data_IF_326483875139
#
_entry.id   IF_326483875139
#
_cell.length_a   1.000
_cell.length_b   1.000
_cell.length_c   1.000
_cell.angle_alpha   90.00
_cell.angle_beta   90.00
_cell.angle_gamma   90.00
#
_symmetry.space_group_name_H-M   'P 1'
#
loop_
_entity.id
_entity.type
_entity.pdbx_description
1 polymer ?
#
# COMPACT_ATOMS: atom_id res chain seq x y z
N UNK A 1 34.13 12.82 -2.65
CA UNK A 1 32.67 12.77 -2.71
C UNK A 1 32.77 11.63 -1.94
N UNK A 2 30.97 11.50 -1.69
CA UNK A 2 30.94 9.57 -0.86
C UNK A 2 29.56 9.68 -1.09
N UNK A 3 29.02 8.42 -1.29
CA UNK A 3 28.17 7.93 -1.73
C UNK A 3 27.49 7.30 -0.53
N UNK A 4 26.65 8.08 0.60
CA UNK A 4 26.77 7.86 2.02
C UNK A 4 25.99 6.82 2.39
N UNK A 5 24.25 7.07 1.59
CA UNK A 5 23.09 5.95 1.85
C UNK A 5 22.30 5.96 0.53
N UNK A 6 21.95 4.53 0.63
CA UNK A 6 21.01 4.35 -0.64
C UNK A 6 19.71 3.67 -0.01
N UNK A 7 18.37 4.28 -0.10
CA UNK A 7 16.97 3.61 0.21
C UNK A 7 16.42 3.57 -1.07
N UNK A 8 15.43 2.57 -0.82
CA UNK A 8 14.29 2.74 -1.53
C UNK A 8 12.58 2.22 -1.28
N UNK A 9 11.53 2.88 -1.82
CA UNK A 9 10.19 3.02 -1.42
C UNK A 9 9.35 2.91 -2.61
N UNK A 10 8.48 1.99 -2.16
CA UNK A 10 7.00 1.79 -2.96
C UNK A 10 5.93 2.08 -2.02
N UNK A 11 5.57 2.78 -0.94
CA UNK A 11 4.50 3.34 0.02
C UNK A 11 5.19 4.30 1.51
N UNK A 12 6.32 3.24 1.66
CA UNK A 12 7.25 3.43 2.54
C UNK A 12 8.64 3.87 2.18
N UNK A 13 9.54 4.02 2.46
CA UNK A 13 11.09 4.95 1.76
C UNK A 13 12.04 4.28 3.53
N UNK A 14 12.81 2.96 3.07
CA UNK A 14 13.54 2.73 4.43
C UNK A 14 14.85 2.04 3.74
N UNK A 15 15.86 1.28 4.38
CA UNK A 15 16.76 0.61 3.47
C UNK A 15 16.92 -0.80 3.62
N UNK A 16 16.07 -0.78 4.52
CA UNK A 16 15.57 -2.32 5.03
C UNK A 16 13.96 -2.55 4.20
N UNK A 17 13.64 -1.93 3.00
CA UNK A 17 12.35 -2.47 2.87
C UNK A 17 12.20 -3.69 1.95
N UNK A 18 11.23 -4.61 2.47
CA UNK A 18 10.78 -5.23 1.48
C UNK A 18 9.57 -4.98 0.50
N UNK A 19 10.41 -5.15 -0.87
CA UNK A 19 9.49 -4.86 -2.03
C UNK A 19 8.57 -5.51 -2.24
N UNK A 20 7.62 -5.21 -2.84
CA UNK A 20 6.33 -6.25 -3.88
C UNK A 20 6.89 -6.14 -5.23
N UNK A 21 7.15 -7.59 -5.45
CA UNK A 21 7.52 -7.93 -6.66
C UNK A 21 6.39 -7.49 -7.82
N UNK A 22 6.83 -6.57 -9.07
CA UNK A 22 6.10 -6.11 -10.44
C UNK A 22 5.42 -4.67 -9.93
N UNK A 23 6.13 -4.06 -8.74
CA UNK A 23 5.38 -3.35 -8.23
C UNK A 23 6.37 -1.95 -8.55
N UNK A 24 6.70 -1.24 -9.39
CA UNK A 24 7.73 0.26 -9.33
C UNK A 24 8.36 0.34 -7.43
N UNK A 25 9.66 0.85 -8.00
CA UNK A 25 9.95 1.65 -7.01
C UNK A 25 11.07 2.91 -7.02
N UNK A 26 10.86 3.69 -6.13
CA UNK A 26 11.52 5.25 -5.79
C UNK A 26 12.96 4.19 -5.71
N UNK A 27 14.04 4.42 -6.30
CA UNK A 27 15.40 4.77 -5.67
C UNK A 27 15.81 5.91 -5.47
N UNK A 28 16.49 6.15 -3.93
CA UNK A 28 17.12 7.55 -3.79
C UNK A 28 18.60 6.93 -3.35
N UNK A 29 19.78 7.75 -3.55
CA UNK A 29 20.71 8.02 -3.08
C UNK A 29 21.43 9.20 -2.54
N UNK A 30 22.09 9.15 -1.55
CA UNK A 30 23.02 10.12 -1.12
C UNK A 30 24.26 10.55 -1.27
N UNK A 31 24.92 11.49 -1.90
CA UNK A 31 26.12 11.78 -2.15
C UNK A 31 26.77 13.22 -2.10
N UNK A 32 27.28 13.09 -1.32
CA UNK A 32 27.73 14.60 -0.47
C UNK A 32 28.98 14.83 -1.15
N UNK A 33 29.08 15.90 -0.85
CA UNK A 33 30.23 16.77 -1.46
C UNK A 33 30.67 17.86 -0.32
N UNK A 34 32.37 18.19 -0.43
CA UNK A 34 32.76 19.16 0.85
C UNK A 34 32.99 21.01 -0.47
N UNK A 35 32.82 20.04 -2.23
CA UNK A 35 33.10 21.55 -2.27
C UNK A 35 32.08 22.35 -3.34
N UNK A 36 31.99 23.17 -2.84
CA UNK A 36 31.29 24.18 -3.53
C UNK A 36 30.98 23.94 -5.17
N UNK A 37 30.01 23.78 -5.89
CA UNK A 37 29.65 23.60 -7.44
C UNK A 37 29.93 22.25 -7.76
N UNK A 38 30.46 21.06 -7.74
CA UNK A 38 30.36 19.97 -7.47
C UNK A 38 29.54 18.92 -8.32
N UNK A 39 29.12 18.97 -9.73
CA UNK A 39 28.14 18.14 -10.23
C UNK A 39 28.58 16.97 -10.08
N UNK A 40 27.66 16.18 -10.46
CA UNK A 40 28.46 14.57 -10.53
C UNK A 40 26.90 13.51 -10.76
N UNK A 41 27.26 12.82 -12.17
CA UNK A 41 26.46 11.72 -12.27
C UNK A 41 26.38 10.32 -11.42
N UNK A 42 25.34 10.09 -11.08
CA UNK A 42 24.57 8.88 -10.32
C UNK A 42 24.44 8.12 -11.23
N UNK A 43 24.85 6.51 -11.17
CA UNK A 43 24.14 5.61 -11.80
C UNK A 43 23.86 4.47 -11.13
N UNK A 44 22.88 3.52 -11.45
CA UNK A 44 23.23 2.49 -11.31
C UNK A 44 22.81 0.83 -12.33
N UNK A 45 23.60 -0.41 -11.86
CA UNK A 45 23.51 -1.22 -12.75
C UNK A 45 22.79 -2.38 -12.30
N UNK A 46 21.79 -2.67 -12.37
CA UNK A 46 20.81 -3.33 -12.38
C UNK A 46 21.00 -4.69 -12.70
N UNK A 47 20.86 -5.80 -11.63
CA UNK A 47 21.28 -7.20 -11.83
C UNK A 47 19.89 -7.57 -11.52
N UNK A 48 19.50 -9.01 -11.99
CA UNK A 48 18.61 -10.04 -11.58
C UNK A 48 19.15 -11.41 -11.71
N UNK A 49 19.29 -11.85 -10.51
CA UNK A 49 20.30 -13.50 -10.01
C UNK A 49 21.72 -13.43 -10.96
N UNK A 50 22.65 -12.42 -10.57
CA UNK A 50 23.35 -11.94 -11.34
C UNK A 50 23.57 -11.59 -12.33
N UNK A 51 22.73 -11.56 -13.35
CA UNK A 51 22.58 -11.38 -14.82
C UNK A 51 22.27 -9.70 -14.69
N UNK A 52 23.39 -8.67 -15.31
CA UNK A 52 22.74 -7.66 -15.71
C UNK A 52 21.62 -7.45 -16.67
N UNK A 53 20.95 -6.61 -16.29
CA UNK A 53 19.62 -6.16 -17.17
C UNK A 53 19.84 -5.11 -18.07
N UNK A 54 19.81 -3.85 -17.10
CA UNK A 54 20.46 -2.78 -17.16
C UNK A 54 21.06 -1.58 -16.73
N UNK A 55 21.58 -0.19 -16.79
CA UNK A 55 21.61 0.71 -16.03
C UNK A 55 20.66 2.06 -15.93
N UNK A 56 20.31 2.43 -14.70
CA UNK A 56 19.46 3.48 -14.36
C UNK A 56 20.00 4.67 -13.92
N UNK A 57 20.02 5.98 -15.03
CA UNK A 57 20.93 7.08 -14.29
C UNK A 57 19.85 7.89 -13.54
N UNK A 58 20.30 8.50 -12.44
CA UNK A 58 19.57 9.21 -11.39
C UNK A 58 19.93 10.97 -11.26
N UNK A 59 18.30 11.63 -11.76
CA UNK A 59 18.47 12.59 -11.65
C UNK A 59 18.78 13.00 -10.11
N UNK A 60 19.49 14.24 -10.03
CA UNK A 60 19.71 14.71 -8.72
C UNK A 60 20.34 16.02 -8.55
N UNK A 61 20.68 16.52 -7.39
CA UNK A 61 21.06 18.00 -7.67
C UNK A 61 21.78 18.83 -8.56
N UNK A 62 21.75 19.83 -8.58
CA UNK A 62 22.88 20.33 -9.75
C UNK A 62 24.25 20.40 -9.18
N UNK A 63 24.60 20.92 -7.92
CA UNK A 63 25.53 20.77 -7.17
C UNK A 63 25.11 19.51 -5.76
N UNK A 64 26.20 18.86 -5.36
CA UNK A 64 26.50 18.27 -4.68
C UNK A 64 26.46 19.04 -2.65
N UNK A 65 25.39 17.74 -2.11
CA UNK A 65 24.83 18.53 -0.72
C UNK A 65 25.97 18.46 0.56
N UNK A 66 26.16 19.11 0.94
CA UNK A 66 27.45 19.10 2.37
C UNK A 66 26.58 17.88 2.86
N UNK A 67 25.39 18.11 3.39
CA UNK A 67 25.11 16.91 4.40
C UNK A 67 23.46 16.27 3.99
N UNK A 68 23.22 15.11 4.32
CA UNK A 68 21.86 14.61 3.66
C UNK A 68 20.68 15.45 4.53
N UNK A 69 19.40 15.70 3.84
CA UNK A 69 18.31 16.41 3.69
C UNK A 69 17.14 14.89 3.17
N UNK A 70 16.88 14.26 4.17
CA UNK A 70 15.37 13.22 3.85
C UNK A 70 14.18 13.99 3.72
N UNK A 71 14.18 15.04 4.01
CA UNK A 71 13.11 15.71 3.74
C UNK A 71 12.14 16.58 2.29
N UNK A 72 13.64 16.57 1.54
CA UNK A 72 13.71 16.92 0.35
C UNK A 72 14.18 16.27 -0.68
N UNK A 73 13.03 15.42 -1.61
CA UNK A 73 13.84 15.28 -3.03
C UNK A 73 14.78 15.46 -3.72
N UNK A 74 14.83 16.84 -3.57
CA UNK A 74 15.34 17.58 -4.76
C UNK A 74 17.45 17.61 -4.23
N UNK A 75 17.11 17.01 -3.16
CA UNK A 75 18.53 17.37 -2.57
C UNK A 75 19.36 15.94 -2.61
N UNK A 76 18.76 15.17 -3.40
CA UNK A 76 18.85 13.53 -3.72
C UNK A 76 19.14 13.34 -4.61
N UNK A 77 19.69 12.22 -5.24
CA UNK A 77 19.83 11.53 -6.45
C UNK A 77 18.62 10.25 -6.63
N UNK A 78 17.21 10.45 -7.67
CA UNK A 78 16.36 9.91 -7.69
C UNK A 78 16.15 8.42 -8.61
N UNK A 79 16.44 8.10 -8.84
CA UNK A 79 15.39 7.01 -9.96
C UNK A 79 14.07 6.18 -9.98
N UNK A 80 13.32 5.83 -10.73
CA UNK A 80 12.63 4.82 -10.88
C UNK A 80 12.59 3.73 -11.44
N UNK A 81 13.13 2.53 -10.60
CA UNK A 81 13.33 1.22 -10.78
C UNK A 81 12.22 0.66 -10.92
N UNK A 82 11.73 -0.07 -12.38
CA UNK A 82 10.91 0.10 -13.33
C UNK A 82 9.84 -1.29 -12.67
N UNK A 83 8.92 -1.66 -12.73
CA UNK A 83 8.03 -3.40 -12.28
C UNK A 83 8.70 -4.09 -12.72
N UNK A 84 9.24 -4.29 -14.07
CA UNK A 84 9.61 -5.61 -14.27
C UNK A 84 10.89 -6.01 -13.89
N UNK A 85 12.07 -4.77 -12.76
CA UNK A 85 12.83 -4.83 -12.71
C UNK A 85 12.85 -5.91 -11.40
N UNK A 86 11.93 -5.63 -10.64
CA UNK A 86 11.54 -5.51 -8.89
C UNK A 86 11.08 -6.87 -8.72
N UNK A 87 11.80 -7.98 -9.05
CA UNK A 87 12.39 -9.46 -8.53
C UNK A 87 12.60 -10.13 -7.81
N UNK A 88 12.61 -11.22 -7.27
CA UNK A 88 13.32 -11.89 -6.47
C UNK A 88 15.08 -11.97 -7.27
N UNK A 89 16.05 -12.38 -6.56
CA UNK A 89 17.02 -11.82 -6.80
C UNK A 89 17.94 -10.14 -7.15
N UNK A 90 17.13 -9.53 -7.06
CA UNK A 90 17.26 -8.03 -7.28
C UNK A 90 18.70 -7.55 -6.54
N UNK A 91 19.61 -7.54 -7.41
CA UNK A 91 20.94 -6.43 -6.79
C UNK A 91 21.39 -5.55 -7.73
N UNK A 92 21.42 -4.45 -6.91
CA UNK A 92 21.69 -2.95 -7.39
C UNK A 92 23.36 -2.44 -7.10
N UNK A 93 23.90 -1.98 -7.85
CA UNK A 93 25.57 -1.34 -7.95
C UNK A 93 24.88 0.13 -8.33
N UNK A 94 25.47 0.74 -7.02
CA UNK A 94 25.43 2.12 -7.76
C UNK A 94 26.77 2.72 -7.43
N UNK A 95 27.26 3.93 -8.49
CA UNK A 95 28.55 4.37 -8.83
C UNK A 95 27.79 6.06 -8.56
N UNK A 96 28.53 6.80 -7.89
CA UNK A 96 28.56 8.22 -8.55
C UNK A 96 29.83 8.15 -8.76
N UNK A 97 30.03 9.01 -9.64
CA UNK A 97 30.94 9.22 -10.82
C UNK A 97 31.14 7.95 -11.55
N UNK A 98 30.49 7.30 -12.61
CA UNK A 98 30.69 6.41 -13.23
C UNK A 98 31.49 6.57 -14.17
N UNK A 99 31.86 7.87 -14.73
CA UNK A 99 33.19 7.99 -15.84
C UNK A 99 34.05 8.37 -15.64
N UNK A 100 34.45 8.55 -13.96
CA UNK A 100 35.27 9.11 -13.40
C UNK A 100 36.00 10.41 -13.89
N UNK A 101 35.46 11.51 -13.70
CA UNK A 101 35.45 12.79 -14.24
C UNK A 101 36.10 13.63 -12.86
N UNK A 102 36.18 13.47 -11.65
CA UNK A 102 36.44 14.00 -10.95
C UNK A 102 37.49 13.24 -10.23
N UNK A 103 38.37 13.70 -10.09
CA UNK A 103 39.01 13.33 -9.15
C UNK A 103 39.63 13.35 -7.74
N UNK A 104 39.23 12.17 -6.94
CA UNK A 104 39.15 12.74 -5.76
C UNK A 104 40.68 11.66 -5.14
N UNK A 105 40.17 12.23 -4.01
CA UNK A 105 41.55 11.02 -2.99
C UNK A 105 41.05 9.97 -2.30
N UNK A 106 39.92 9.39 -2.49
CA UNK A 106 39.37 7.93 -2.35
C UNK A 106 38.32 7.75 -3.42
N UNK A 107 38.25 6.94 -4.31
CA UNK A 107 37.51 6.21 -5.50
C UNK A 107 36.62 5.14 -4.83
N UNK A 108 37.24 4.44 -3.90
CA UNK A 108 36.73 3.55 -2.87
C UNK A 108 35.24 3.75 -2.57
N UNK A 109 34.71 4.43 -2.20
CA UNK A 109 33.43 5.57 -1.29
C UNK A 109 32.63 6.04 -2.50
N UNK A 110 33.12 6.15 -3.28
CA UNK A 110 31.72 6.46 -4.43
C UNK A 110 30.79 5.06 -5.02
N UNK A 111 31.12 3.81 -4.59
CA UNK A 111 30.54 2.58 -5.02
C UNK A 111 29.47 2.01 -4.10
N UNK A 112 28.50 1.00 -3.92
CA UNK A 112 27.60 0.61 -2.94
C UNK A 112 26.59 -0.19 -4.16
N UNK A 113 26.78 -1.15 -3.53
CA UNK A 113 26.07 -2.65 -3.90
C UNK A 113 25.11 -2.16 -2.51
N UNK A 114 23.37 -2.78 -3.06
CA UNK A 114 22.93 -3.11 -2.27
C UNK A 114 21.83 -4.12 -2.77
N UNK A 115 21.52 -5.28 -1.94
CA UNK A 115 20.08 -6.47 -2.52
C UNK A 115 18.82 -6.11 -1.75
N UNK A 116 18.21 -5.77 -2.51
CA UNK A 116 16.72 -5.08 -1.71
C UNK A 116 15.92 -6.79 -1.82
N UNK A 117 15.65 -7.07 -0.35
CA UNK A 117 14.89 -8.19 -0.75
C UNK A 117 12.76 -7.69 -1.11
N UNK A 118 12.60 -8.51 -2.10
CA UNK A 118 11.96 -8.59 -2.98
C UNK A 118 11.02 -9.88 -2.56
N UNK A 119 9.63 -9.51 -2.15
CA UNK A 119 8.65 -10.25 -1.46
C UNK A 119 7.81 -11.04 -2.94
N UNK A 120 6.44 -11.61 -2.52
CA UNK A 120 5.44 -11.63 -3.82
C UNK A 120 4.64 -10.89 -4.54
N UNK A 121 4.07 -11.08 -5.66
CA UNK A 121 3.20 -10.37 -6.36
C UNK A 121 2.35 -10.55 -5.43
N UNK A 122 1.67 -9.41 -4.82
CA UNK A 122 0.43 -9.27 -4.70
C UNK A 122 -0.73 -8.52 -5.20
N UNK A 123 -1.66 -9.04 -5.60
CA UNK A 123 -2.59 -8.35 -6.56
C UNK A 123 -3.97 -8.20 -5.65
N UNK A 124 -4.47 -7.49 -5.48
CA UNK A 124 -5.74 -7.55 -4.52
C UNK A 124 -7.10 -7.98 -5.89
N UNK A 125 -7.55 -8.92 -5.45
CA UNK A 125 -8.72 -9.30 -6.35
C UNK A 125 -10.27 -9.00 -5.81
N UNK A 126 -10.90 -7.54 -6.23
CA UNK A 126 -11.63 -7.27 -5.37
C UNK A 126 -13.17 -6.99 -6.15
N UNK A 127 -14.47 -7.62 -5.53
CA UNK A 127 -15.79 -7.71 -5.99
C UNK A 127 -16.24 -6.46 -5.22
N UNK A 128 -16.63 -5.22 -5.91
CA UNK A 128 -17.71 -4.34 -5.45
C UNK A 128 -19.15 -4.57 -5.19
N UNK A 129 -19.86 -4.47 -4.33
CA UNK A 129 -21.12 -4.63 -3.94
C UNK A 129 -21.93 -3.75 -3.61
N UNK A 130 -23.16 -3.20 -5.21
CA UNK A 130 -23.54 -2.04 -5.14
C UNK A 130 -24.87 -2.43 -4.08
N UNK A 131 -25.07 -1.46 -2.43
CA UNK A 131 -25.83 -1.95 -1.61
C UNK A 131 -26.92 -0.91 -1.56
N UNK A 132 -28.33 -0.88 -2.07
CA UNK A 132 -29.11 -0.36 -2.29
C UNK A 132 -30.17 -0.84 -0.72
N UNK A 133 -29.97 0.53 0.04
CA UNK A 133 -30.11 0.69 1.39
C UNK A 133 -32.00 1.10 1.53
N UNK A 134 -32.76 0.20 1.57
CA UNK A 134 -34.33 1.05 1.93
C UNK A 134 -34.73 2.23 0.56
N UNK A 135 -34.15 1.22 -0.49
CA UNK A 135 -34.31 1.94 -1.68
C UNK A 135 -33.25 3.00 -2.25
N UNK A 136 -32.26 3.41 -1.55
CA UNK A 136 -31.31 4.45 -1.65
C UNK A 136 -30.48 4.11 -2.49
N UNK A 137 -30.23 4.42 -3.47
CA UNK A 137 -29.12 3.89 -4.32
C UNK A 137 -27.60 4.31 -3.78
N UNK A 138 -26.21 3.46 -3.65
CA UNK A 138 -24.97 4.10 -3.57
C UNK A 138 -24.64 5.27 -4.34
N UNK A 139 -23.79 6.14 -4.51
CA UNK A 139 -22.86 6.88 -5.58
C UNK A 139 -22.20 5.67 -6.34
N UNK A 140 -21.77 5.87 -7.41
CA UNK A 140 -20.53 5.13 -7.96
C UNK A 140 -19.39 6.00 -8.32
N UNK A 141 -18.78 4.80 -7.75
CA UNK A 141 -16.99 4.89 -7.13
C UNK A 141 -16.29 5.20 -8.49
N UNK A 142 -15.18 6.10 -8.54
CA UNK A 142 -14.50 6.24 -9.65
C UNK A 142 -13.58 5.23 -9.40
N UNK A 143 -13.65 4.04 -9.92
CA UNK A 143 -12.56 2.68 -9.90
C UNK A 143 -11.07 2.83 -10.05
N UNK A 144 -10.80 4.41 -10.95
CA UNK A 144 -9.45 4.51 -11.50
C UNK A 144 -8.90 5.13 -10.02
N UNK A 145 -9.55 6.08 -9.44
CA UNK A 145 -9.32 6.84 -8.18
C UNK A 145 -9.06 5.54 -6.96
N UNK A 146 -10.22 4.95 -7.12
CA UNK A 146 -9.83 3.87 -5.74
C UNK A 146 -8.77 2.84 -6.10
N UNK A 147 -8.72 2.38 -7.32
CA UNK A 147 -7.49 1.68 -7.57
C UNK A 147 -5.94 2.40 -7.12
N UNK A 148 -5.98 3.44 -7.76
CA UNK A 148 -4.74 4.26 -7.42
C UNK A 148 -4.75 4.17 -5.79
N UNK A 149 -5.89 5.00 -5.41
CA UNK A 149 -5.55 5.35 -3.53
C UNK A 149 -5.40 3.91 -2.49
N UNK A 150 -5.64 2.79 -3.09
CA UNK A 150 -5.50 1.33 -2.35
C UNK A 150 -3.66 0.95 -2.72
N UNK A 151 -3.60 1.30 -4.07
CA UNK A 151 -2.07 0.75 -4.36
C UNK A 151 -1.46 1.34 -3.82
N UNK A 152 -1.38 2.87 -3.74
CA UNK A 152 -0.65 3.71 -2.93
C UNK A 152 -0.40 4.13 -1.31
N UNK A 153 -1.49 3.12 -0.46
CA UNK A 153 -1.66 2.63 0.59
C UNK A 153 -0.77 1.30 0.83
N UNK A 154 -1.48 0.24 0.48
CA UNK A 154 -1.03 -0.99 0.29
C UNK A 154 -0.04 -1.36 -0.16
N UNK A 155 0.71 -2.59 0.17
CA UNK A 155 1.77 -3.56 -0.29
C UNK A 155 1.71 -4.08 -1.40
N UNK A 156 0.49 -3.55 -2.39
CA UNK A 156 -0.08 -3.90 -4.03
C UNK A 156 0.21 -3.78 -4.92
N UNK A 157 0.77 -4.57 -5.65
CA UNK A 157 0.98 -4.34 -7.27
C UNK A 157 -0.15 -3.99 -7.99
N UNK A 158 -1.10 -4.49 -8.10
CA UNK A 158 -2.70 -3.94 -8.54
C UNK A 158 -4.18 -4.00 -7.90
N UNK A 159 -4.87 -3.59 -8.43
CA UNK A 159 -6.34 -3.56 -7.76
C UNK A 159 -6.76 -4.22 -9.26
N UNK A 160 -7.36 -5.64 -9.03
CA UNK A 160 -8.36 -6.10 -10.08
C UNK A 160 -9.86 -5.84 -9.67
N UNK A 161 -10.64 -4.84 -10.08
CA UNK A 161 -12.09 -4.50 -9.53
C UNK A 161 -12.98 -5.17 -10.39
N UNK A 162 -13.71 -5.83 -9.71
CA UNK A 162 -15.04 -6.60 -10.48
C UNK A 162 -16.38 -5.71 -9.90
N UNK A 163 -17.39 -5.53 -10.36
CA UNK A 163 -18.41 -4.89 -10.10
C UNK A 163 -19.57 -6.25 -10.21
N UNK A 164 -20.14 -6.28 -8.97
CA UNK A 164 -21.26 -7.60 -8.69
C UNK A 164 -22.89 -6.57 -9.04
N UNK A 165 -24.03 -7.40 -9.21
CA UNK A 165 -24.98 -6.84 -9.58
C UNK A 165 -25.46 -6.66 -7.75
N UNK A 166 -26.66 -5.27 -7.83
CA UNK A 166 -27.24 -4.44 -6.77
C UNK A 166 -27.32 -5.67 -5.56
N UNK A 167 -27.50 -5.19 -4.74
CA UNK A 167 -27.57 -6.14 -3.36
C UNK A 167 -28.44 -5.00 -3.02
N UNK A 168 -30.04 -6.01 -2.63
CA UNK A 168 -31.06 -4.28 -1.73
C UNK A 168 -31.66 -5.42 -0.51
N UNK A 169 -31.49 -4.40 0.66
CA UNK A 169 -31.49 -4.64 2.23
C UNK A 169 -32.33 -3.54 2.93
N UNK A 170 -32.96 -4.02 4.05
CA UNK A 170 -33.27 -3.03 4.57
C UNK A 170 -33.02 -2.69 5.80
N UNK A 171 -31.65 -3.23 6.01
CA UNK A 171 -30.93 -2.99 7.74
C UNK A 171 -30.33 -2.20 7.62
N UNK A 172 -30.64 -1.30 9.61
CA UNK A 172 -29.43 -0.25 9.08
C UNK A 172 -28.19 -1.13 10.11
N UNK A 173 -28.43 -2.18 10.76
CA UNK A 173 -27.41 -2.37 10.92
C UNK A 173 -25.76 -2.94 10.60
N UNK A 174 -24.83 -2.33 10.98
CA UNK A 174 -23.71 -2.18 10.75
C UNK A 174 -23.24 -3.92 10.19
N UNK A 175 -23.19 -4.88 11.54
CA UNK A 175 -23.23 -5.96 11.41
C UNK A 175 -23.67 -6.83 11.17
N UNK A 176 -25.37 -6.62 11.03
CA UNK A 176 -26.27 -7.34 9.78
C UNK A 176 -25.70 -7.43 8.51
N UNK A 177 -25.26 -6.62 8.25
CA UNK A 177 -25.10 -6.15 6.57
C UNK A 177 -23.64 -6.51 6.47
N UNK A 178 -23.05 -6.85 7.37
CA UNK A 178 -21.40 -7.19 7.10
C UNK A 178 -21.58 -8.91 7.03
N UNK A 179 -22.44 -9.21 7.74
CA UNK A 179 -23.05 -11.12 7.74
C UNK A 179 -23.54 -11.37 6.03
N UNK A 180 -24.61 -10.23 6.22
CA UNK A 180 -25.54 -10.36 4.13
C UNK A 180 -24.25 -10.22 3.29
N UNK A 181 -23.16 -9.90 3.09
CA UNK A 181 -22.70 -9.66 2.15
C UNK A 181 -20.87 -10.92 2.03
N UNK A 182 -21.23 -11.11 3.58
CA UNK A 182 -20.76 -12.51 3.52
C UNK A 182 -21.31 -13.60 3.40
N UNK A 183 -22.21 -13.61 3.32
CA UNK A 183 -23.74 -14.91 3.10
C UNK A 183 -23.54 -14.73 1.26
N UNK A 184 -23.30 -13.33 0.82
CA UNK A 184 -23.34 -13.30 -0.36
C UNK A 184 -21.83 -13.76 -1.34
N UNK A 185 -21.01 -13.10 -0.71
CA UNK A 185 -19.42 -14.08 -1.23
C UNK A 185 -20.08 -15.31 -1.21
N UNK A 186 -20.11 -16.02 0.06
CA UNK A 186 -20.17 -17.87 0.26
C UNK A 186 -21.45 -18.45 -1.06
N UNK A 187 -22.22 -17.92 -1.13
CA UNK A 187 -22.93 -18.08 -2.25
C UNK A 187 -22.54 -17.90 -3.68
N UNK A 188 -21.77 -16.58 -3.62
CA UNK A 188 -21.37 -16.92 -5.22
C UNK A 188 -19.88 -17.58 -5.02
N UNK A 189 -19.73 -18.23 -3.91
CA UNK A 189 -18.18 -18.89 -4.11
C UNK A 189 -17.47 -18.50 -4.65
N UNK A 190 -16.89 -17.31 -4.28
CA UNK A 190 -15.94 -16.20 -4.48
C UNK A 190 -14.75 -16.67 -3.65
N UNK A 191 -13.79 -16.63 -4.42
CA UNK A 191 -11.78 -16.59 -3.41
C UNK A 191 -11.86 -14.66 -3.99
N UNK A 192 -12.94 -13.80 -4.24
CA UNK A 192 -12.22 -12.45 -4.33
C UNK A 192 -12.97 -11.99 -2.63
N UNK A 193 -12.12 -10.88 -2.78
CA UNK A 193 -12.86 -10.09 -1.63
C UNK A 193 -13.63 -9.40 -1.57
N UNK A 194 -14.51 -9.26 -1.20
CA UNK A 194 -16.36 -8.76 -1.10
C UNK A 194 -16.11 -7.67 -0.71
N UNK A 195 -16.80 -6.08 -1.03
CA UNK A 195 -16.40 -4.69 -0.39
C UNK A 195 -18.10 -4.27 -0.89
N UNK A 196 -18.69 -4.53 -0.10
CA UNK A 196 -20.46 -3.85 -0.13
C UNK A 196 -20.70 -2.54 0.06
N UNK A 197 -20.43 -1.53 -0.67
CA UNK A 197 -20.44 0.17 -0.45
C UNK A 197 -22.10 0.73 -0.67
N UNK A 198 -22.15 1.80 0.04
CA UNK A 198 -23.45 2.40 0.74
C UNK A 198 -23.17 3.85 1.00
N UNK A 199 -24.18 4.84 0.64
CA UNK A 199 -24.10 5.81 0.75
C UNK A 199 -24.52 6.55 2.70
N UNK A 200 -23.45 5.91 3.31
CA UNK A 200 -23.18 6.08 4.72
C UNK A 200 -21.62 6.53 4.82
N UNK A 201 -21.66 7.07 6.29
CA UNK A 201 -19.99 7.34 6.54
C UNK A 201 -19.64 6.28 7.63
N UNK A 202 -18.70 5.88 7.24
CA UNK A 202 -17.68 5.03 7.75
C UNK A 202 -17.57 3.48 7.41
N UNK A 203 -17.77 2.38 7.89
CA UNK A 203 -17.51 1.15 7.97
C UNK A 203 -17.21 0.24 8.31
N UNK A 204 -17.42 -1.07 8.32
CA UNK A 204 -16.71 -2.36 9.25
C UNK A 204 -16.95 -3.32 8.20
N UNK A 205 -15.37 -3.97 8.67
CA UNK A 205 -14.65 -5.33 8.01
C UNK A 205 -14.59 -6.50 9.32
N UNK A 206 -14.44 -7.74 8.59
CA UNK A 206 -14.28 -8.64 9.29
C UNK A 206 -12.47 -8.47 9.24
N UNK A 207 -12.17 -9.11 10.70
CA UNK A 207 -10.57 -8.94 10.89
C UNK A 207 -10.16 -9.98 10.43
N UNK A 208 -9.10 -10.34 9.14
CA UNK A 208 -8.19 -11.02 8.31
C UNK A 208 -9.44 -11.92 7.63
N UNK A 209 -10.68 -11.79 7.55
CA UNK A 209 -11.43 -12.32 6.15
C UNK A 209 -11.79 -11.62 5.23
N UNK A 210 -12.02 -11.79 4.10
CA UNK A 210 -12.10 -11.15 2.84
C UNK A 210 -13.68 -10.49 2.58
N UNK A 211 -13.96 -9.69 3.61
CA UNK A 211 -15.43 -9.13 3.38
C UNK A 211 -15.33 -7.89 4.42
N UNK A 212 -15.72 -6.58 3.82
CA UNK A 212 -16.00 -5.55 4.60
C UNK A 212 -17.04 -4.55 3.93
N UNK A 213 -17.84 -3.64 4.05
CA UNK A 213 -18.75 -3.03 3.62
C UNK A 213 -18.45 -1.39 4.43
N UNK A 214 -19.08 -0.72 3.36
CA UNK A 214 -18.78 0.86 4.04
C UNK A 214 -18.87 1.68 2.80
N UNK A 215 -18.60 3.70 2.89
CA UNK A 215 -18.50 4.40 2.15
C UNK A 215 -17.62 3.99 1.09
N UNK A 216 -17.58 4.53 -0.34
CA UNK A 216 -16.80 3.64 -1.75
C UNK A 216 -15.69 4.64 -1.68
N UNK A 217 -15.24 5.94 -0.71
CA UNK A 217 -14.38 6.24 -0.51
C UNK A 217 -12.65 5.94 -0.72
N UNK A 218 -11.67 6.15 -1.61
CA UNK A 218 -10.84 5.35 -0.84
C UNK A 218 -10.03 4.92 0.37
N UNK A 219 -10.37 6.23 1.17
CA UNK A 219 -9.37 6.14 2.41
C UNK A 219 -10.30 5.43 3.79
N UNK A 220 -12.08 5.32 3.62
CA UNK A 220 -12.40 4.27 4.05
C UNK A 220 -12.15 3.06 3.46
N UNK A 221 -12.42 2.59 2.46
CA UNK A 221 -12.44 1.41 1.95
C UNK A 221 -10.82 0.87 1.91
N UNK A 222 -10.05 1.62 1.94
CA UNK A 222 -8.19 1.01 2.31
C UNK A 222 -8.33 1.23 3.79
N UNK A 223 -8.84 1.64 4.98
CA UNK A 223 -9.13 1.40 6.64
C UNK A 223 -9.85 0.04 7.00
N UNK A 224 -10.80 -0.35 5.71
CA UNK A 224 -11.64 -1.72 6.33
C UNK A 224 -11.17 -2.78 5.57
N UNK A 225 -10.57 -2.58 4.15
CA UNK A 225 -9.07 -3.72 3.87
C UNK A 225 -8.23 -3.75 4.64
N UNK A 226 -7.42 -3.45 5.47
CA UNK A 226 -6.51 -3.01 6.51
C UNK A 226 -7.20 -4.20 7.30
N UNK A 227 -8.37 -3.87 7.70
CA UNK A 227 -9.00 -5.27 8.78
C UNK A 227 -9.10 -6.58 8.20
N UNK A 228 -9.37 -6.46 6.97
CA UNK A 228 -9.16 -7.71 6.00
C UNK A 228 -7.86 -7.96 5.84
N UNK A 229 -7.22 -7.26 6.14
CA UNK A 229 -5.61 -7.60 5.79
C UNK A 229 -4.92 -8.25 7.69
N UNK A 230 -5.80 -8.23 8.50
CA UNK A 230 -5.86 -8.89 9.68
C UNK A 230 -5.02 -7.60 10.40
N UNK A 231 -5.21 -6.35 10.24
CA UNK A 231 -4.70 -5.06 10.97
C UNK A 231 -5.60 -4.52 12.17
N UNK A 232 -5.20 -4.71 13.29
CA UNK A 232 -6.19 -4.02 14.49
C UNK A 232 -5.73 -2.44 13.96
N UNK A 233 -6.55 -1.91 14.90
CA UNK A 233 -6.56 -0.34 14.87
C UNK A 233 -5.09 0.16 15.21
N UNK A 234 -4.72 1.49 14.61
CA UNK A 234 -3.74 2.28 15.28
C UNK A 234 -3.99 3.29 16.22
N UNK A 235 -3.85 3.30 17.26
CA UNK A 235 -3.84 4.21 18.73
C UNK A 235 -4.31 5.58 18.37
N UNK A 236 -5.14 6.10 17.57
CA UNK A 236 -5.19 7.85 17.35
C UNK A 236 -7.09 7.71 16.97
N UNK A 237 -7.82 8.98 17.78
CA UNK A 237 -8.91 9.11 17.58
C UNK A 237 -9.51 7.87 18.38
N UNK A 238 -9.47 7.87 19.34
CA UNK A 238 -10.74 7.01 19.99
C UNK A 238 -10.88 5.18 19.25
N UNK A 239 -10.32 4.91 18.61
CA UNK A 239 -9.91 3.75 17.97
C UNK A 239 -10.09 2.20 18.55
N UNK A 240 -11.44 2.00 18.29
CA UNK A 240 -11.61 0.65 19.68
C UNK A 240 -10.51 -0.13 19.30
N UNK A 241 -10.21 -1.28 20.75
CA UNK A 241 -9.01 -2.19 20.55
C UNK A 241 -8.03 -1.71 19.58
N UNK A 242 -7.27 -0.84 19.97
CA UNK A 242 -5.92 -0.55 18.97
C UNK A 242 -4.58 -1.62 19.46
N UNK A 243 -4.32 -1.80 18.67
CA UNK A 243 -2.80 -2.90 18.16
C UNK A 243 -2.03 -2.54 19.60
N UNK A 244 -1.78 -3.37 20.50
CA UNK A 244 -1.05 -2.80 21.68
C UNK A 244 0.75 -3.22 21.20
N UNK A 245 0.62 -3.66 19.91
CA UNK A 245 2.30 -3.65 19.79
C UNK A 245 2.17 -2.16 18.67
N UNK A 246 1.88 -1.41 18.59
CA UNK A 246 1.86 -0.18 17.65
C UNK A 246 2.79 0.56 18.10
N UNK A 247 4.14 0.85 17.53
CA UNK A 247 5.33 1.13 18.03
C UNK A 247 4.89 2.68 18.50
N UNK A 248 4.13 3.66 17.54
CA UNK A 248 4.25 5.28 16.84
C UNK A 248 3.34 5.84 18.28
N UNK A 249 3.58 6.66 18.93
CA UNK A 249 2.65 7.15 19.66
C UNK A 249 1.63 8.58 18.87
N UNK A 250 0.40 8.20 19.14
CA UNK A 250 -0.87 9.21 18.58
C UNK A 250 -0.97 8.49 17.28
N UNK A 251 -0.33 7.13 16.96
CA UNK A 251 -0.92 6.80 15.83
C UNK A 251 0.00 7.19 14.14
N UNK A 252 1.28 8.11 14.89
CA UNK A 252 2.46 8.23 13.38
C UNK A 252 2.59 6.95 12.36
N UNK A 253 3.24 7.88 11.81
CA UNK A 253 3.50 6.54 10.38
C UNK A 253 5.07 5.79 10.42
N UNK A 254 6.08 7.03 11.27
CA UNK A 254 7.19 6.28 11.78
C UNK A 254 8.06 6.44 10.84
N UNK A 255 7.91 6.06 9.61
CA UNK A 255 8.75 6.19 8.56
C UNK A 255 8.03 7.37 7.06
N UNK A 256 9.24 7.92 6.35
CA UNK A 256 9.05 8.25 5.08
C UNK A 256 7.86 7.56 4.45
N UNK A 257 6.72 8.59 4.15
CA UNK A 257 6.12 7.68 3.29
C UNK A 257 6.27 7.95 1.97
N UNK A 258 6.32 7.40 0.76
CA UNK A 258 6.50 7.64 -0.71
C UNK A 258 5.24 7.30 -1.68
N UNK A 259 4.48 8.68 -2.14
CA UNK A 259 3.46 8.32 -2.88
C UNK A 259 3.91 8.37 -4.55
N UNK A 260 4.00 7.13 -5.26
CA UNK A 260 4.20 6.80 -6.30
C UNK A 260 3.44 7.09 -7.50
N UNK A 261 2.00 7.48 -6.73
CA UNK A 261 1.35 8.48 -8.40
C UNK A 261 1.55 9.99 -8.54
N UNK A 262 1.85 10.27 -7.30
CA UNK A 262 1.99 11.72 -7.23
C UNK A 262 3.92 12.59 -6.88
N UNK A 263 4.58 11.63 -6.93
CA UNK A 263 5.98 11.36 -7.22
C UNK A 263 6.63 12.30 -5.85
N UNK A 264 5.80 12.04 -4.35
CA UNK A 264 6.18 13.07 -3.79
C UNK A 264 5.97 11.83 -2.24
N UNK A 265 6.80 12.99 -1.43
CA UNK A 265 7.13 12.43 -0.10
C UNK A 265 6.04 12.43 0.93
N UNK A 266 5.66 11.78 1.39
CA UNK A 266 5.19 12.09 3.50
C UNK A 266 5.72 12.12 4.31
N UNK A 267 5.66 13.16 5.14
CA UNK A 267 6.87 13.43 6.31
C UNK A 267 5.96 12.78 7.60
N UNK A 268 6.88 11.71 8.08
CA UNK A 268 6.55 11.05 9.39
C UNK A 268 5.77 12.23 11.19
N UNK A 269 6.53 13.29 10.59
CA UNK A 269 7.10 14.39 11.36
C UNK A 269 5.31 15.40 11.39
N UNK A 270 4.40 15.18 9.85
CA UNK A 270 3.64 15.83 10.14
C UNK A 270 2.36 15.92 10.96
N UNK A 271 2.15 16.37 11.94
CA UNK A 271 1.12 16.12 13.27
C UNK A 271 -0.02 15.28 12.68
N UNK A 272 -0.81 16.17 11.02
CA UNK A 272 -1.71 15.50 10.69
C UNK A 272 -1.96 14.72 10.05
N UNK A 273 -0.46 13.96 9.42
CA UNK A 273 -0.43 12.70 9.18
C UNK A 273 -0.33 11.36 10.08
N UNK A 274 -1.19 10.49 10.03
CA UNK A 274 -1.58 9.40 10.72
C UNK A 274 -1.80 8.46 9.97
N UNK A 275 -1.61 6.67 10.63
CA UNK A 275 -1.72 6.01 10.38
C UNK A 275 -3.32 5.76 9.85
N UNK A 276 -3.47 5.04 8.61
CA UNK A 276 -4.57 4.76 7.86
C UNK A 276 -5.87 3.60 8.84
N UNK A 277 -4.99 3.20 9.71
CA UNK A 277 -5.90 2.54 10.20
C UNK A 277 -6.13 2.91 12.35
N UNK A 278 -6.31 4.20 12.05
CA UNK A 278 -6.49 5.25 13.31
C UNK A 278 -7.62 6.14 12.59
N UNK A 279 -8.35 6.74 13.82
CA UNK A 279 -9.17 7.47 13.33
C UNK A 279 -9.14 9.28 13.51
N UNK A 280 -8.04 9.52 13.41
CA UNK A 280 -7.33 11.10 13.21
C UNK A 280 -6.61 10.99 11.88
N UNK A 281 -6.25 12.61 11.51
CA UNK A 281 -5.69 12.85 10.60
C UNK A 281 -5.69 12.45 9.42
N UNK A 282 -4.87 12.70 8.23
CA UNK A 282 -4.82 12.44 7.16
C UNK A 282 -4.04 10.86 6.61
N UNK A 283 -5.02 9.65 6.54
CA UNK A 283 -4.97 8.52 6.43
C UNK A 283 -3.46 8.40 5.37
N UNK A 284 -2.32 7.84 5.49
CA UNK A 284 -1.16 7.32 5.26
C UNK A 284 -0.36 5.65 5.95
N UNK A 285 -0.01 4.82 5.79
CA UNK A 285 0.31 3.90 6.80
C UNK A 285 2.04 3.74 7.13
N UNK A 286 1.85 3.86 8.00
CA UNK A 286 2.86 3.32 8.79
C UNK A 286 3.60 2.43 8.44
N UNK A 287 4.87 2.29 8.39
CA UNK A 287 6.04 0.71 8.01
C UNK A 287 5.64 -0.42 9.22
N UNK A 288 5.00 0.01 9.93
CA UNK A 288 4.34 -1.60 10.49
C UNK A 288 3.32 -1.98 10.32
N UNK A 289 2.35 -1.45 9.86
CA UNK A 289 1.20 -1.82 9.26
C UNK A 289 1.49 -2.53 7.84
N UNK A 290 2.26 -1.84 6.98
CA UNK A 290 2.62 -2.04 5.81
C UNK A 290 3.15 -3.27 5.96
N UNK A 291 4.53 -3.27 6.89
CA UNK A 291 4.91 -4.90 6.98
C UNK A 291 4.11 -5.92 7.22
N UNK A 292 2.96 -5.64 8.58
CA UNK A 292 2.06 -6.49 8.58
C UNK A 292 0.89 -7.36 7.79
N UNK A 293 0.64 -6.04 7.04
CA UNK A 293 -0.24 -6.18 5.53
C UNK A 293 0.89 -6.90 4.77
N UNK A 294 1.53 -7.02 4.38
CA UNK A 294 2.26 -7.61 3.38
C UNK A 294 2.28 -8.74 3.62
N UNK A 295 3.04 -9.30 4.59
CA UNK A 295 3.26 -10.34 5.22
C UNK A 295 1.93 -11.49 5.22
N UNK A 296 0.76 -10.78 5.49
CA UNK A 296 -0.84 -11.33 5.56
C UNK A 296 -1.17 -11.90 4.20
N UNK A 297 -0.66 -10.80 3.12
CA UNK A 297 -1.04 -11.28 1.89
C UNK A 297 -0.58 -12.11 0.59
N UNK A 298 1.21 -12.31 1.44
CA UNK A 298 1.75 -12.90 0.94
C UNK A 298 1.66 -14.68 1.14
N UNK A 299 1.75 -14.42 3.26
CA UNK A 299 0.89 -16.05 3.35
C UNK A 299 -0.72 -16.05 3.10
N UNK A 300 -1.40 -15.57 2.91
CA UNK A 300 -3.29 -15.61 2.58
C UNK A 300 -3.64 -15.03 0.96
N UNK A 301 -2.37 -15.24 -0.07
CA UNK A 301 -2.90 -14.44 -1.35
C UNK A 301 -4.32 -14.37 -1.83
N UNK A 302 -5.03 -13.56 -1.78
CA UNK A 302 -6.50 -13.26 -2.77
C UNK A 302 -6.15 -14.13 -3.96
N UNK A 303 -7.58 -14.66 -4.31
CA UNK A 303 -7.50 -15.47 -5.24
C UNK A 303 -8.47 -15.02 -6.46
N UNK A 304 -7.56 -15.11 -7.88
CA UNK A 304 -8.37 -14.79 -9.19
C UNK A 304 -9.59 -16.08 -9.40
N UNK A 305 -10.24 -15.66 -9.21
CA UNK A 305 -11.80 -16.64 -9.59
C UNK A 305 -11.90 -16.13 -10.67
N UNK A 306 -12.24 -17.15 -12.29
CA UNK A 306 -12.17 -16.93 -13.27
C UNK A 306 -13.95 -16.91 -13.66
N UNK A 307 -14.77 -15.69 -13.62
CA UNK A 307 -16.14 -15.27 -13.48
C UNK A 307 -16.98 -15.52 -12.47
N UNK A 308 -17.53 -14.89 -11.60
CA UNK A 308 -18.77 -15.37 -10.61
C UNK A 308 -19.64 -15.55 -11.69
N UNK A 309 -19.96 -17.13 -10.95
CA UNK A 309 -21.15 -17.42 -11.31
C UNK A 309 -22.15 -16.95 -10.65
N UNK A 310 -23.26 -16.09 -11.57
CA UNK A 310 -24.18 -15.31 -10.77
C UNK A 310 -24.97 -16.30 -10.58
N UNK A 311 -25.41 -16.65 -9.20
CA UNK A 311 -26.28 -17.61 -9.09
C UNK A 311 -27.13 -16.58 -8.74
N UNK A 312 -28.93 -16.88 -9.01
CA UNK A 312 -30.06 -16.12 -8.67
C UNK A 312 -30.08 -16.49 -7.10
N UNK A 313 -29.80 -16.00 -6.11
CA UNK A 313 -29.87 -16.76 -4.45
C UNK A 313 -31.02 -15.94 -4.09
N UNK A 314 -31.62 -16.71 -3.13
CA UNK A 314 -32.60 -16.82 -2.61
C UNK A 314 -31.74 -16.35 -0.89
N UNK A 315 -31.25 -15.27 -0.88
CA UNK A 315 -30.71 -14.86 0.84
C UNK A 315 -31.72 -14.66 1.91
N UNK A 316 -32.13 -15.73 2.58
CA UNK A 316 -33.05 -15.54 3.77
C UNK A 316 -32.63 -15.48 5.10
N UNK A 317 -32.87 -14.11 5.26
CA UNK A 317 -32.54 -13.99 6.91
C UNK A 317 -33.40 -13.92 7.86
N UNK A 318 -32.89 -14.48 8.98
CA UNK A 318 -33.63 -14.47 10.36
C UNK A 318 -32.86 -14.36 11.50
N UNK A 319 -33.95 -14.82 12.69
CA UNK A 319 -33.59 -15.00 13.96
C UNK A 319 -33.86 -16.39 14.73
N UNK A 320 -33.27 -16.86 15.27
CA UNK A 320 -33.65 -18.31 15.62
C UNK A 320 -34.08 -17.98 17.49
N UNK A 321 -35.30 -17.69 17.66
CA UNK A 321 -35.77 -18.04 19.09
C UNK A 321 -36.16 -18.82 19.81
N UNK A 322 -36.46 -18.76 21.05
CA UNK A 322 -36.95 -20.19 21.96
C UNK A 322 -38.06 -20.48 21.28
N UNK A 323 -38.70 -19.89 20.13
CA UNK A 323 -40.31 -20.40 20.02
C UNK A 323 -40.00 -20.48 18.38
N UNK A 324 -39.06 -20.55 17.79
CA UNK A 324 -38.67 -21.15 16.38
C UNK A 324 -38.12 -20.38 15.51
N UNK A 325 -37.97 -20.25 14.11
CA UNK A 325 -37.16 -19.51 13.41
C UNK A 325 -38.14 -18.43 12.96
N UNK A 326 -37.75 -17.24 12.99
CA UNK A 326 -38.34 -15.89 12.77
C UNK A 326 -37.64 -15.05 11.66
N UNK A 327 -38.21 -15.00 10.11
CA UNK A 327 -37.66 -14.62 8.87
C UNK A 327 -37.51 -13.49 9.04
N UNK A 328 -36.97 -12.33 8.74
CA UNK A 328 -36.77 -11.12 8.70
C UNK A 328 -37.48 -10.96 6.73
#
# INVERSE_FOLDING_TARGET
>A
MVLSRVEWGQTVVKEDLRLVAGKPALLRAYVLGDKAGLSVKVRASVYLNSQFQQDLDFAGPATLPPSENVSDLSQSFRATLPASLVQPGLELRLQADPDNQIAETDETNNLRTVTPTVGKDTTLYLTLVPVIQGGIQPPTPDLGTLKQGLVDIWPLKAVDIQMRTAYSTNTTDWGQLLNEITALRAADKSGRYYYGYLNLNGGIAWLGLPVGVGNPSSGVMAHELGHNFNLSHAPCGNASNPDPNYPYAGGGIGSWGYSLSKGSLVDPADSKIKDVMGYCGFGWVSDYMYQKAQTFLETSPPQAQTEPQLQNVLLVSGRVTAQGVVLD
#
